data_IF_538461616259
#
_entry.id   IF_538461616259
#
_cell.length_a   1.000
_cell.length_b   1.000
_cell.length_c   1.000
_cell.angle_alpha   90.00
_cell.angle_beta   90.00
_cell.angle_gamma   90.00
#
_symmetry.space_group_name_H-M   'P 1'
#
loop_
_entity.id
_entity.type
_entity.pdbx_description
1 polymer ?
#
# COMPACT_ATOMS: atom_id res chain seq x y z
N UNK A 1 -9.78 4.14 -7.21
CA UNK A 1 -10.45 3.36 -6.31
C UNK A 1 -10.60 2.19 -5.89
N UNK A 2 -10.79 2.31 -4.62
CA UNK A 2 -10.70 0.50 -4.35
C UNK A 2 -11.41 -0.51 -5.24
N UNK A 3 -11.22 -1.19 -5.78
CA UNK A 3 -12.26 -2.73 -6.34
C UNK A 3 -12.40 -3.41 -4.66
N UNK A 4 -13.52 -4.09 -4.84
CA UNK A 4 -14.33 -5.19 -3.83
C UNK A 4 -14.53 -5.93 -4.17
N UNK A 5 -14.05 -7.48 -4.04
CA UNK A 5 -14.40 -8.97 -4.95
C UNK A 5 -15.49 -8.98 -5.31
N UNK A 6 -16.35 -8.43 -4.43
CA UNK A 6 -18.13 -8.65 -5.44
C UNK A 6 -17.91 -7.41 -6.40
N UNK A 7 -17.66 -6.40 -6.29
CA UNK A 7 -17.64 -4.96 -7.38
C UNK A 7 -16.91 -5.65 -8.81
N UNK A 8 -15.41 -6.55 -8.39
CA UNK A 8 -14.72 -7.13 -9.69
C UNK A 8 -15.35 -7.96 -10.74
N UNK A 9 -16.23 -8.88 -9.65
CA UNK A 9 -17.20 -9.88 -9.97
C UNK A 9 -17.89 -9.85 -11.01
N UNK A 10 -18.96 -8.69 -10.59
CA UNK A 10 -20.13 -8.28 -11.07
C UNK A 10 -19.44 -7.22 -12.01
N UNK A 11 -18.23 -6.76 -12.49
CA UNK A 11 -18.07 -5.74 -13.19
C UNK A 11 -17.35 -7.11 -14.11
N UNK A 12 -16.89 -8.01 -14.09
CA UNK A 12 -16.41 -8.81 -15.30
C UNK A 12 -17.94 -10.07 -15.85
N UNK A 13 -18.49 -9.70 -14.95
CA UNK A 13 -20.15 -10.32 -15.57
C UNK A 13 -20.76 -9.05 -16.58
N UNK A 14 -20.62 -7.82 -16.20
CA UNK A 14 -20.55 -6.98 -17.37
C UNK A 14 -20.43 -6.98 -18.16
N UNK A 15 -19.19 -6.78 -18.32
CA UNK A 15 -18.16 -6.93 -19.05
C UNK A 15 -18.46 -8.20 -20.48
N UNK A 16 -18.94 -9.26 -20.25
CA UNK A 16 -19.27 -10.27 -20.91
C UNK A 16 -20.23 -10.14 -21.03
N UNK A 17 -21.22 -9.72 -20.80
CA UNK A 17 -22.51 -9.65 -21.14
C UNK A 17 -22.51 -8.46 -22.24
N UNK A 18 -22.03 -7.19 -22.33
CA UNK A 18 -21.82 -6.32 -23.02
C UNK A 18 -21.33 -6.67 -24.20
N UNK A 19 -20.01 -7.61 -24.65
CA UNK A 19 -19.11 -8.35 -25.43
C UNK A 19 -20.49 -9.33 -26.28
N UNK A 20 -20.80 -9.99 -25.73
CA UNK A 20 -21.84 -10.91 -25.85
C UNK A 20 -22.81 -10.18 -27.53
N UNK A 21 -22.76 -11.14 -28.52
CA UNK A 21 -23.29 -10.94 -29.61
C UNK A 21 -24.23 -10.28 -29.59
N UNK A 22 -25.13 -10.74 -28.90
CA UNK A 22 -26.47 -9.99 -28.65
C UNK A 22 -27.26 -9.68 -27.12
N UNK A 23 -26.21 -9.11 -26.49
CA UNK A 23 -26.17 -7.88 -25.73
C UNK A 23 -27.41 -6.84 -25.54
N UNK A 24 -28.33 -7.34 -24.33
CA UNK A 24 -29.52 -6.49 -24.08
C UNK A 24 -28.79 -5.60 -22.73
N UNK A 25 -27.24 -5.73 -22.47
CA UNK A 25 -27.21 -4.36 -20.95
C UNK A 25 -26.67 -3.38 -22.38
N UNK A 26 -27.39 -2.47 -22.28
CA UNK A 26 -27.31 -0.94 -22.93
C UNK A 26 -27.10 0.27 -21.83
N UNK A 27 -27.73 -0.02 -21.19
CA UNK A 27 -28.02 1.29 -19.70
C UNK A 27 -27.92 0.60 -18.31
N UNK A 28 -28.26 1.33 -17.23
CA UNK A 28 -28.15 1.32 -15.87
C UNK A 28 -29.51 0.60 -15.76
N UNK A 29 -30.69 0.67 -16.39
CA UNK A 29 -32.09 0.18 -16.35
C UNK A 29 -32.06 -0.91 -16.31
N UNK A 30 -31.33 -1.27 -17.95
CA UNK A 30 -31.32 -2.63 -18.66
C UNK A 30 -30.49 -3.91 -17.21
N UNK A 31 -29.21 -3.19 -16.77
CA UNK A 31 -27.84 -3.72 -15.89
C UNK A 31 -29.14 -4.06 -14.56
N UNK A 32 -30.22 -3.18 -14.33
CA UNK A 32 -30.85 -3.81 -13.26
C UNK A 32 -32.10 -4.62 -13.62
N UNK A 33 -32.41 -4.77 -14.68
CA UNK A 33 -33.55 -5.74 -15.36
C UNK A 33 -32.93 -6.93 -15.45
N UNK A 34 -32.06 -7.23 -16.62
CA UNK A 34 -31.28 -8.32 -16.58
C UNK A 34 -30.02 -9.04 -15.74
N UNK A 35 -29.42 -8.16 -15.46
CA UNK A 35 -28.01 -8.64 -14.48
C UNK A 35 -28.28 -8.77 -13.54
N UNK A 36 -28.73 -7.62 -12.89
CA UNK A 36 -28.65 -7.84 -11.51
C UNK A 36 -29.43 -6.56 -10.47
N UNK A 37 -30.93 -7.62 -10.46
CA UNK A 37 -32.18 -6.70 -10.10
C UNK A 37 -31.95 -6.43 -8.67
N UNK A 38 -31.51 -7.01 -8.08
CA UNK A 38 -31.88 -7.14 -6.60
C UNK A 38 -30.75 -6.27 -5.56
N UNK A 39 -29.96 -5.31 -6.83
CA UNK A 39 -29.00 -4.20 -6.29
C UNK A 39 -29.76 -2.74 -6.49
N UNK A 40 -28.76 -2.35 -5.95
CA UNK A 40 -29.57 -0.56 -5.57
C UNK A 40 -28.97 0.10 -6.74
N UNK A 41 -29.82 1.28 -7.55
CA UNK A 41 -29.47 1.52 -8.50
C UNK A 41 -28.09 2.63 -8.32
N UNK A 42 -27.52 2.77 -7.11
CA UNK A 42 -26.14 3.64 -6.82
C UNK A 42 -25.51 2.19 -6.94
N UNK A 43 -25.44 1.33 -6.73
CA UNK A 43 -24.37 0.34 -6.78
C UNK A 43 -24.28 0.42 -7.99
N UNK A 44 -24.85 -0.08 -9.44
CA UNK A 44 -24.95 0.09 -10.64
C UNK A 44 -24.55 1.23 -11.36
N UNK A 45 -24.67 2.61 -10.95
CA UNK A 45 -24.09 3.72 -11.00
C UNK A 45 -22.52 3.97 -10.91
N UNK A 46 -22.41 2.93 -9.38
CA UNK A 46 -20.91 2.83 -8.96
C UNK A 46 -20.13 2.21 -9.82
N UNK A 47 -21.20 0.96 -10.45
CA UNK A 47 -19.99 -0.07 -11.57
C UNK A 47 -19.96 0.49 -12.78
N UNK A 48 -20.80 1.73 -13.41
CA UNK A 48 -20.56 2.88 -14.14
C UNK A 48 -19.28 3.35 -14.46
N UNK A 49 -19.35 3.90 -12.92
CA UNK A 49 -17.98 5.19 -12.76
C UNK A 49 -16.50 3.83 -12.56
N UNK A 50 -16.41 3.02 -12.20
CA UNK A 50 -15.67 2.11 -12.13
C UNK A 50 -15.26 1.60 -13.42
N UNK A 51 -16.28 1.54 -14.55
CA UNK A 51 -16.06 0.88 -15.40
C UNK A 51 -14.72 2.25 -16.66
N UNK A 52 -15.67 3.41 -16.37
CA UNK A 52 -15.17 4.49 -17.06
C UNK A 52 -14.41 5.03 -16.35
N UNK A 53 -13.55 4.74 -15.16
CA UNK A 53 -12.58 5.14 -14.37
C UNK A 53 -11.02 3.87 -14.94
N UNK A 54 -11.45 3.16 -15.71
CA UNK A 54 -10.77 2.09 -16.14
C UNK A 54 -11.04 2.40 -17.84
N UNK A 55 -11.25 2.26 -18.43
CA UNK A 55 -11.61 2.76 -19.94
C UNK A 55 -10.38 3.48 -20.34
N UNK A 56 -9.45 3.24 -21.11
CA UNK A 56 -8.24 4.08 -22.03
C UNK A 56 -9.51 4.85 -22.48
N UNK A 57 -9.26 6.49 -22.47
CA UNK A 57 -9.47 7.93 -22.41
C UNK A 57 -9.42 7.67 -23.94
N UNK A 58 -10.57 7.14 -24.98
CA UNK A 58 -10.45 7.34 -26.57
C UNK A 58 -9.97 8.48 -26.87
N UNK A 59 -8.73 8.41 -27.60
CA UNK A 59 -7.97 9.01 -28.71
C UNK A 59 -8.81 10.54 -28.79
N UNK A 60 -10.21 9.99 -28.96
CA UNK A 60 -11.44 11.07 -29.75
C UNK A 60 -12.54 10.71 -28.93
N UNK A 61 -12.56 11.79 -27.74
CA UNK A 61 -13.94 11.84 -26.77
C UNK A 61 -14.99 12.21 -27.70
N UNK A 62 -15.67 11.37 -27.70
CA UNK A 62 -16.81 12.50 -27.69
C UNK A 62 -16.99 13.25 -26.57
N UNK A 63 -17.43 14.58 -27.04
CA UNK A 63 -17.68 15.41 -26.23
C UNK A 63 -18.52 15.72 -24.75
N UNK A 64 -19.24 14.82 -24.80
CA UNK A 64 -19.79 14.56 -23.73
C UNK A 64 -20.20 12.90 -23.57
N UNK A 65 -19.84 11.89 -22.91
CA UNK A 65 -20.44 10.64 -22.92
C UNK A 65 -21.68 10.66 -21.77
N UNK A 66 -22.50 10.59 -22.33
CA UNK A 66 -23.90 10.05 -21.84
C UNK A 66 -23.99 9.38 -20.86
N UNK A 67 -24.16 9.32 -19.53
CA UNK A 67 -24.06 8.11 -18.55
C UNK A 67 -25.25 7.04 -18.60
N UNK A 68 -25.80 7.22 -19.73
CA UNK A 68 -26.76 6.35 -20.18
C UNK A 68 -26.39 4.99 -21.10
N UNK A 69 -25.35 5.22 -21.74
CA UNK A 69 -24.85 4.44 -22.79
C UNK A 69 -23.53 3.53 -22.74
N UNK A 70 -23.71 2.16 -22.42
CA UNK A 70 -22.15 1.77 -22.39
C UNK A 70 -21.74 0.91 -23.80
N UNK A 71 -20.60 1.46 -24.41
CA UNK A 71 -20.27 0.79 -25.80
C UNK A 71 -19.32 -0.30 -25.67
N UNK A 72 -19.34 -1.56 -26.01
CA UNK A 72 -18.42 -2.61 -25.51
C UNK A 72 -17.41 -2.49 -25.93
N UNK A 73 -17.01 -1.67 -26.57
CA UNK A 73 -16.01 -1.79 -27.76
C UNK A 73 -14.87 -0.55 -26.73
N UNK A 74 -15.05 -0.13 -25.85
CA UNK A 74 -14.54 0.96 -24.93
C UNK A 74 -13.85 0.10 -24.34
N UNK A 75 -14.19 -1.35 -23.31
CA UNK A 75 -13.57 -1.59 -22.26
C UNK A 75 -13.32 -2.69 -22.50
N UNK A 76 -13.35 -3.54 -24.05
CA UNK A 76 -12.35 -4.81 -24.49
C UNK A 76 -11.25 -4.42 -23.99
N UNK A 77 -10.18 -3.22 -24.55
CA UNK A 77 -8.60 -3.78 -24.69
C UNK A 77 -8.34 -3.45 -23.27
N UNK A 78 -9.03 -2.92 -22.13
CA UNK A 78 -8.54 -3.19 -20.61
C UNK A 78 -8.78 -4.50 -20.07
N UNK A 79 -9.75 -5.06 -20.72
CA UNK A 79 -10.58 -6.38 -20.17
C UNK A 79 -9.57 -7.63 -20.56
N UNK A 80 -8.51 -7.56 -21.92
CA UNK A 80 -7.73 -7.91 -22.36
C UNK A 80 -6.87 -8.29 -22.11
N UNK A 81 -5.94 -7.36 -22.00
CA UNK A 81 -4.91 -6.59 -21.79
C UNK A 81 -4.41 -6.74 -20.31
N UNK A 82 -5.28 -6.38 -19.22
CA UNK A 82 -5.50 -6.76 -17.49
C UNK A 82 -5.82 -8.15 -17.07
N UNK A 83 -6.33 -9.05 -18.16
CA UNK A 83 -7.01 -10.43 -17.83
C UNK A 83 -7.81 -10.45 -16.55
N UNK A 84 -8.91 -9.69 -16.66
CA UNK A 84 -10.10 -9.39 -16.00
C UNK A 84 -10.25 -8.19 -14.83
N UNK A 85 -11.14 -7.97 -14.36
CA UNK A 85 -11.05 -7.04 -13.12
C UNK A 85 -10.61 -7.64 -11.82
N UNK A 86 -11.38 -9.50 -12.09
CA UNK A 86 -11.03 -10.49 -10.82
C UNK A 86 -9.18 -10.39 -10.77
N UNK A 87 -8.31 -9.43 -11.68
CA UNK A 87 -6.87 -10.31 -11.95
C UNK A 87 -6.36 -9.16 -11.23
N UNK A 88 -7.57 -8.08 -11.81
CA UNK A 88 -6.64 -6.46 -11.09
C UNK A 88 -6.75 -6.54 -9.48
N UNK A 89 -8.12 -7.27 -9.05
CA UNK A 89 -8.35 -7.16 -7.80
C UNK A 89 -7.61 -8.12 -7.08
N UNK A 90 -7.32 -9.07 -7.50
CA UNK A 90 -6.19 -10.51 -7.08
C UNK A 90 -4.70 -9.41 -6.49
N UNK A 91 -4.52 -8.86 -7.75
CA UNK A 91 -3.33 -8.46 -7.56
C UNK A 91 -3.01 -7.23 -6.59
N UNK A 92 -4.04 -6.51 -6.32
CA UNK A 92 -4.06 -5.10 -5.49
C UNK A 92 -4.03 -5.82 -3.96
N UNK A 93 -4.61 -7.11 -3.77
CA UNK A 93 -4.82 -7.50 -2.56
C UNK A 93 -3.58 -8.51 -2.47
N UNK A 94 -2.63 -8.93 -3.20
CA UNK A 94 -1.29 -9.98 -2.89
C UNK A 94 -0.83 -8.50 -2.68
N UNK A 95 -0.58 -7.48 -3.76
CA UNK A 95 0.35 -5.97 -3.11
C UNK A 95 0.26 -5.38 -1.70
N UNK A 96 -1.14 -5.64 -1.73
CA UNK A 96 -1.60 -5.44 0.28
C UNK A 96 -0.93 -6.00 1.08
N UNK A 97 -0.80 -7.36 1.15
CA UNK A 97 -0.80 -8.21 1.81
C UNK A 97 1.17 -8.79 2.00
N UNK A 98 1.50 -7.98 0.67
CA UNK A 98 2.89 -7.90 0.69
C UNK A 98 3.38 -6.77 1.62
N UNK A 99 2.92 -5.55 1.24
CA UNK A 99 3.12 -4.54 2.18
C UNK A 99 2.77 -4.49 3.50
N UNK A 100 1.84 -5.43 4.02
CA UNK A 100 1.43 -5.38 5.70
C UNK A 100 2.47 -6.22 5.86
N UNK A 101 2.65 -7.50 5.17
CA UNK A 101 4.05 -8.25 5.89
C UNK A 101 5.31 -7.69 5.72
N UNK A 102 5.72 -6.84 4.99
CA UNK A 102 7.14 -5.93 5.22
C UNK A 102 7.41 -4.76 6.01
N UNK A 103 5.64 -4.16 6.49
CA UNK A 103 5.69 -3.42 7.63
C UNK A 103 5.81 -3.89 8.63
N UNK A 104 5.44 -5.57 9.11
CA UNK A 104 5.30 -6.39 9.72
C UNK A 104 6.71 -6.42 10.60
N UNK A 105 7.40 -7.04 9.59
CA UNK A 105 8.81 -7.29 9.45
C UNK A 105 9.56 -6.48 10.01
N UNK A 106 9.20 -4.74 9.29
CA UNK A 106 10.55 -3.84 9.38
C UNK A 106 9.74 -3.40 11.23
N UNK A 107 8.78 -3.84 11.96
CA UNK A 107 8.85 -3.46 13.24
C UNK A 107 9.49 -4.45 13.84
N UNK A 108 9.33 -5.50 13.28
CA UNK A 108 9.97 -6.37 14.48
C UNK A 108 11.63 -6.57 14.37
N UNK A 109 11.88 -6.16 13.15
CA UNK A 109 13.11 -5.17 12.96
C UNK A 109 13.41 -4.68 14.37
N UNK A 110 13.03 -3.63 14.08
CA UNK A 110 12.86 -2.40 15.04
C UNK A 110 12.89 -2.82 16.03
N UNK A 111 11.95 -3.21 16.70
CA UNK A 111 12.21 -3.97 18.40
C UNK A 111 12.88 -4.58 18.52
N UNK A 112 13.65 -5.73 17.60
CA UNK A 112 14.83 -6.17 17.71
C UNK A 112 16.07 -5.48 17.81
N UNK A 113 16.42 -4.22 16.93
CA UNK A 113 17.47 -2.84 17.16
C UNK A 113 17.00 -2.54 18.39
N UNK A 114 16.24 -1.79 18.73
CA UNK A 114 15.69 -1.22 20.00
C UNK A 114 16.18 -1.72 21.09
N UNK A 115 16.51 -3.34 21.10
CA UNK A 115 16.25 -4.41 22.22
C UNK A 115 18.01 -4.81 22.23
N UNK A 116 18.49 -4.44 21.56
CA UNK A 116 20.02 -4.71 21.18
C UNK A 116 20.65 -3.26 21.05
N UNK A 117 20.23 -2.23 21.08
CA UNK A 117 20.46 -1.14 21.41
C UNK A 117 20.42 -0.73 23.02
N UNK A 118 19.53 -0.74 23.57
CA UNK A 118 19.54 -0.71 25.45
C UNK A 118 20.11 -1.51 25.72
N UNK A 119 20.46 -3.21 24.89
CA UNK A 119 21.56 -3.70 26.03
C UNK A 119 22.86 -3.30 25.92
N UNK A 120 23.54 -3.08 24.79
CA UNK A 120 24.39 -2.01 24.11
C UNK A 120 24.69 -0.85 24.91
N UNK A 121 23.46 -0.19 25.36
CA UNK A 121 23.95 1.30 26.44
C UNK A 121 24.26 0.53 28.15
N UNK A 122 23.17 -0.44 28.33
CA UNK A 122 23.30 -0.90 29.55
C UNK A 122 24.86 -1.37 30.00
N UNK A 123 25.92 -1.90 28.83
CA UNK A 123 27.35 -2.44 28.61
C UNK A 123 28.19 -1.62 28.72
N UNK A 124 28.07 -0.34 27.92
CA UNK A 124 28.73 0.63 27.80
C UNK A 124 28.72 1.31 28.97
N UNK A 125 27.84 1.91 29.91
CA UNK A 125 27.55 2.71 31.01
C UNK A 125 28.95 2.23 31.91
N UNK A 126 29.00 0.89 32.05
CA UNK A 126 30.31 0.14 32.94
C UNK A 126 31.70 0.73 31.92
N UNK A 127 32.09 0.65 31.11
CA UNK A 127 32.87 1.17 30.36
C UNK A 127 33.36 2.15 30.41
N UNK A 128 32.48 3.06 30.50
CA UNK A 128 32.41 4.73 30.61
C UNK A 128 32.44 5.13 31.83
N UNK A 129 32.40 4.01 33.27
CA UNK A 129 32.45 4.55 34.04
C UNK A 129 34.09 4.12 34.51
N UNK A 130 34.76 2.58 34.26
CA UNK A 130 35.36 2.43 34.38
C UNK A 130 37.13 3.76 33.91
N UNK A 131 36.65 3.89 32.50
CA UNK A 131 37.47 4.84 31.78
C UNK A 131 37.62 6.15 32.79
N UNK A 132 36.29 6.80 33.01
CA UNK A 132 36.13 8.07 33.79
C UNK A 132 37.06 7.73 35.08
N UNK A 133 37.24 6.65 35.71
CA UNK A 133 38.02 6.13 37.34
C UNK A 133 39.62 6.56 36.67
N UNK A 134 39.54 5.76 35.63
CA UNK A 134 40.82 5.69 35.24
C UNK A 134 41.44 7.08 34.85
N UNK A 135 40.86 7.80 34.28
CA UNK A 135 41.60 8.90 33.77
C UNK A 135 41.55 9.82 34.94
N UNK A 136 40.03 10.01 36.23
CA UNK A 136 40.73 10.81 37.34
C UNK A 136 41.91 10.29 38.17
N UNK A 137 42.01 8.99 38.15
CA UNK A 137 43.73 8.15 38.64
C UNK A 137 44.78 8.73 38.21
N UNK A 138 44.57 9.05 36.83
CA UNK A 138 45.84 9.77 36.13
C UNK A 138 45.83 11.13 36.54
N UNK A 139 44.94 11.89 36.77
CA UNK A 139 45.06 13.41 36.85
C UNK A 139 44.99 13.68 38.63
N UNK A 140 45.37 13.27 39.37
CA UNK A 140 45.48 12.74 40.63
C UNK A 140 46.85 12.50 40.55
N UNK A 141 47.53 11.79 40.09
CA UNK A 141 48.76 11.06 39.78
C UNK A 141 49.74 11.62 39.31
N UNK A 142 49.15 12.79 38.12
CA UNK A 142 49.96 13.88 37.53
C UNK A 142 50.27 14.85 38.47
N UNK A 143 49.14 15.23 39.07
CA UNK A 143 48.98 16.38 40.31
C UNK A 143 49.99 16.40 41.60
N UNK A 144 49.65 15.21 41.97
CA UNK A 144 50.79 14.24 43.22
C UNK A 144 52.22 15.01 42.67
N UNK A 145 52.63 14.24 41.09
CA UNK A 145 54.14 14.10 40.98
C UNK A 145 54.43 15.72 40.87
N UNK A 146 53.73 16.64 40.12
CA UNK A 146 54.06 17.73 40.07
C UNK A 146 54.48 18.91 41.51
N UNK A 147 53.49 17.98 42.15
CA UNK A 147 53.63 19.28 43.29
C UNK A 147 54.78 18.30 44.44
N UNK A 148 55.15 17.17 44.44
CA UNK A 148 56.50 16.29 44.83
C UNK A 148 57.38 16.98 44.21
N UNK A 149 57.65 17.41 42.98
CA UNK A 149 58.74 17.98 42.14
C UNK A 149 59.09 19.45 42.97
N UNK A 150 58.10 20.64 43.05
CA UNK A 150 57.71 21.61 43.53
C UNK A 150 58.29 21.78 44.97
N UNK A 151 58.17 20.18 45.55
CA UNK A 151 59.34 20.49 47.52
C UNK A 151 60.54 20.18 47.31
N UNK A 152 60.70 19.50 46.27
CA UNK A 152 62.22 19.27 46.42
C UNK A 152 63.01 20.45 45.96
N UNK A 153 62.88 21.53 45.21
CA UNK A 153 63.54 23.00 45.30
C UNK A 153 63.24 24.04 46.80
#
# INVERSE_FOLDING_TARGET
MKLTKETASDLDLLIKELVADNSKVASIEDMKSVLFPDKPEAYLMALFHHLKSHSPSLFFPEPEPSPELFLASDYLPAFYYEGSFTAIFESQEKERLETEEKKKLELEKLKFDVKNTKRIYKTYWWTFVFALISFVYVLIRLGTWLLEERTIE
#
